data_IF_299013955242
#
_entry.id   IF_299013955242
#
_cell.length_a   1.000
_cell.length_b   1.000
_cell.length_c   1.000
_cell.angle_alpha   90.00
_cell.angle_beta   90.00
_cell.angle_gamma   90.00
#
_symmetry.space_group_name_H-M   'P 1'
#
loop_
_entity.id
_entity.type
_entity.pdbx_description
1 polymer ?
#
# COMPACT_ATOMS: atom_id res chain seq x y z
N UNK A 1 -4.53 22.19 -11.93
CA UNK A 1 -3.80 21.01 -12.02
C UNK A 1 -2.70 20.75 -11.12
N UNK A 2 -1.83 21.73 -11.34
CA UNK A 2 -0.69 21.96 -10.32
C UNK A 2 -0.66 21.86 -8.87
N UNK A 3 -1.78 22.27 -8.26
CA UNK A 3 -2.56 22.56 -7.20
C UNK A 3 -2.54 21.50 -6.71
N UNK A 4 -3.33 20.85 -7.40
CA UNK A 4 -3.53 19.23 -7.32
C UNK A 4 -2.60 18.33 -7.53
N UNK A 5 -1.79 18.02 -8.29
CA UNK A 5 -0.53 17.36 -8.18
C UNK A 5 0.06 17.68 -6.89
N UNK A 6 0.49 18.80 -6.30
CA UNK A 6 0.80 18.96 -4.82
C UNK A 6 -0.19 19.18 -3.77
N UNK A 7 -1.00 18.54 -3.81
CA UNK A 7 -2.15 18.36 -2.67
C UNK A 7 -1.83 16.74 -2.57
N UNK A 8 -1.56 15.99 -3.60
CA UNK A 8 -1.54 14.69 -3.70
C UNK A 8 -0.28 13.89 -2.87
N UNK A 9 0.88 15.53 -3.12
CA UNK A 9 2.00 14.92 -3.02
C UNK A 9 2.11 15.46 -0.97
N UNK A 10 1.88 16.37 -0.39
CA UNK A 10 1.58 16.60 0.43
C UNK A 10 0.75 15.95 1.16
N UNK A 11 -0.23 14.80 0.43
CA UNK A 11 -0.66 13.60 1.43
C UNK A 11 0.29 12.85 1.21
N UNK A 12 1.32 12.48 0.59
CA UNK A 12 1.64 11.34 0.64
C UNK A 12 2.84 11.48 1.40
N UNK A 13 3.38 12.52 1.65
CA UNK A 13 3.95 12.81 2.31
C UNK A 13 4.00 13.08 3.79
N UNK A 14 2.47 13.77 3.71
CA UNK A 14 1.86 13.66 5.16
C UNK A 14 1.73 11.85 6.05
N UNK A 15 0.99 10.90 5.06
CA UNK A 15 0.76 9.72 5.50
C UNK A 15 2.11 8.73 5.73
N UNK A 16 3.45 9.67 4.66
CA UNK A 16 4.47 8.70 4.68
C UNK A 16 4.93 9.07 6.28
N UNK A 17 4.96 10.26 6.50
CA UNK A 17 5.10 11.00 8.24
C UNK A 17 4.76 10.40 8.92
N UNK A 18 3.49 10.32 9.22
CA UNK A 18 2.61 9.41 10.08
C UNK A 18 2.58 8.05 10.65
N UNK A 19 2.97 7.17 9.30
CA UNK A 19 3.73 5.82 9.19
C UNK A 19 4.96 5.97 10.07
N UNK A 20 5.51 6.51 9.53
CA UNK A 20 6.86 6.60 10.33
C UNK A 20 6.94 6.85 11.63
N UNK A 21 6.43 8.03 11.76
CA UNK A 21 5.87 8.65 13.78
C UNK A 21 4.94 7.61 14.49
N UNK A 22 4.43 6.87 13.95
CA UNK A 22 3.50 6.48 14.70
C UNK A 22 3.06 4.82 14.89
N UNK A 23 2.40 4.43 13.29
CA UNK A 23 1.93 3.59 12.93
C UNK A 23 3.23 2.08 13.11
N UNK A 24 4.23 2.08 11.77
CA UNK A 24 4.89 1.24 12.64
C UNK A 24 5.81 1.29 14.22
N UNK A 25 6.06 2.48 14.65
CA UNK A 25 6.68 2.24 16.05
C UNK A 25 5.42 1.84 16.80
N UNK A 26 4.26 1.84 16.70
CA UNK A 26 2.97 0.61 17.45
C UNK A 26 2.98 -0.55 17.02
N UNK A 27 3.25 -0.84 15.85
CA UNK A 27 3.22 -2.46 15.36
C UNK A 27 4.55 -2.97 16.15
N UNK A 28 5.69 -2.07 16.06
CA UNK A 28 6.72 -2.40 16.54
C UNK A 28 6.72 -3.06 17.86
N UNK A 29 5.76 -2.29 18.51
CA UNK A 29 6.17 -2.51 19.92
C UNK A 29 5.13 -3.50 20.80
N UNK A 30 4.58 -4.07 19.74
CA UNK A 30 3.42 -5.33 19.72
C UNK A 30 3.80 -6.77 19.47
N UNK A 31 4.92 -6.00 17.98
CA UNK A 31 5.18 -7.52 17.22
C UNK A 31 6.55 -6.92 16.56
N UNK A 32 7.19 -8.55 16.31
CA UNK A 32 8.47 -8.53 15.51
C UNK A 32 8.49 -8.34 14.11
N UNK A 33 9.12 -7.24 13.54
CA UNK A 33 8.77 -7.82 12.23
C UNK A 33 9.83 -8.37 11.94
N UNK A 34 9.68 -9.63 10.92
CA UNK A 34 10.52 -10.71 9.87
C UNK A 34 11.16 -9.80 9.00
N UNK A 35 12.58 -10.64 9.20
CA UNK A 35 13.47 -10.03 8.62
C UNK A 35 13.19 -9.28 6.98
N UNK A 36 12.54 -10.15 6.54
CA UNK A 36 12.06 -10.11 5.19
C UNK A 36 10.77 -9.99 5.08
N UNK A 37 10.06 -8.92 5.44
CA UNK A 37 8.96 -8.74 5.58
C UNK A 37 7.95 -8.51 4.11
N UNK A 38 7.01 -9.17 3.94
CA UNK A 38 6.45 -8.44 2.78
C UNK A 38 5.11 -7.76 3.35
N UNK A 39 4.80 -7.09 2.34
CA UNK A 39 3.67 -5.70 2.88
C UNK A 39 2.73 -5.73 1.94
N UNK A 40 1.62 -5.55 2.15
CA UNK A 40 0.05 -5.76 1.19
C UNK A 40 -0.32 -4.56 1.79
N UNK A 41 -0.95 -3.26 0.79
CA UNK A 41 -1.79 -2.21 0.96
C UNK A 41 -2.85 -2.03 0.26
N UNK A 42 -4.27 -2.69 0.46
CA UNK A 42 -5.15 -2.86 0.23
C UNK A 42 -5.58 -1.44 0.08
N UNK A 43 -6.00 0.12 -1.23
CA UNK A 43 -6.69 1.06 -0.87
C UNK A 43 -5.10 2.12 -0.57
N UNK A 44 -4.44 1.45 -1.54
CA UNK A 44 -2.98 2.61 -1.54
C UNK A 44 -2.53 3.58 -1.66
N UNK A 45 -3.58 4.14 -2.49
CA UNK A 45 -3.50 5.69 -3.22
C UNK A 45 -2.72 6.08 -3.48
N UNK A 46 -2.01 7.27 -3.12
CA UNK A 46 -0.76 7.77 -3.54
C UNK A 46 0.45 6.66 -2.86
N UNK A 47 0.21 6.34 -2.21
CA UNK A 47 1.37 4.90 -1.64
C UNK A 47 2.23 5.25 -0.35
N UNK A 48 2.20 6.25 0.12
CA UNK A 48 2.67 7.67 1.02
C UNK A 48 2.76 5.99 2.59
N UNK A 49 1.94 5.38 3.23
CA UNK A 49 2.15 4.69 4.09
C UNK A 49 3.22 3.25 3.35
N UNK A 50 3.18 3.05 1.82
CA UNK A 50 4.41 1.91 1.61
C UNK A 50 5.16 2.38 1.46
N UNK A 51 5.43 3.35 1.27
CA UNK A 51 7.04 4.54 0.93
C UNK A 51 7.55 4.38 2.21
N UNK A 52 7.30 4.00 3.63
CA UNK A 52 7.71 4.10 4.82
C UNK A 52 7.89 2.79 5.21
N UNK A 53 7.46 1.80 4.43
CA UNK A 53 7.98 0.34 4.35
C UNK A 53 9.06 -0.03 3.70
N UNK A 54 9.08 0.32 2.09
CA UNK A 54 10.22 0.57 1.57
C UNK A 54 11.30 1.28 1.77
N UNK A 55 11.11 1.75 2.78
CA UNK A 55 12.09 2.63 3.24
C UNK A 55 13.17 1.28 4.54
N UNK A 56 12.10 0.77 4.97
CA UNK A 56 12.75 -0.12 5.73
C UNK A 56 13.43 -0.85 5.09
N UNK A 57 13.30 -1.24 3.92
CA UNK A 57 13.97 -2.20 3.38
C UNK A 57 12.96 -3.79 2.45
N UNK A 58 11.65 -3.32 2.80
CA UNK A 58 10.50 -4.15 2.69
C UNK A 58 10.27 -4.59 1.43
N UNK A 59 9.70 -5.24 1.04
CA UNK A 59 8.96 -5.81 -0.61
C UNK A 59 7.57 -5.08 -0.34
N UNK A 60 7.29 -4.33 -1.15
CA UNK A 60 5.48 -3.97 -0.89
C UNK A 60 4.85 -4.02 -2.05
N UNK A 61 3.36 -4.00 -1.87
CA UNK A 61 2.29 -4.19 -3.54
C UNK A 61 1.48 -3.30 -2.61
N UNK A 62 0.88 -2.49 -3.58
CA UNK A 62 -0.14 -1.83 -3.60
C UNK A 62 -1.45 -2.50 -4.56
N UNK A 63 -2.31 -1.82 -3.87
CA UNK A 63 -3.36 -2.62 -5.07
C UNK A 63 -4.71 -1.09 -4.58
N UNK A 64 -4.56 -0.61 -5.82
CA UNK A 64 -5.39 0.76 -5.94
C UNK A 64 -6.57 0.18 -6.96
N UNK A 65 -8.11 0.56 -6.84
CA UNK A 65 -9.01 0.92 -7.78
C UNK A 65 -8.73 2.37 -8.70
N UNK A 66 -8.27 3.59 -7.88
CA UNK A 66 -8.23 4.49 -8.92
C UNK A 66 -7.34 4.88 -10.19
N UNK A 67 -6.91 4.75 -11.30
CA UNK A 67 -5.87 4.85 -11.96
C UNK A 67 -5.18 6.15 -11.73
N UNK A 68 -5.53 7.20 -11.88
CA UNK A 68 -5.55 8.52 -11.12
C UNK A 68 -4.85 8.44 -9.92
N UNK A 69 -4.81 8.08 -9.28
CA UNK A 69 -3.99 7.79 -7.74
C UNK A 69 -2.60 7.00 -8.17
N UNK A 70 -3.07 5.95 -8.43
CA UNK A 70 -1.61 5.23 -9.01
C UNK A 70 -0.88 5.56 -9.76
N UNK A 71 -1.07 6.84 -10.85
CA UNK A 71 -0.13 7.25 -11.52
C UNK A 71 0.66 8.29 -10.75
N UNK A 72 -0.10 8.78 -9.44
CA UNK A 72 1.05 9.81 -8.50
C UNK A 72 1.81 8.94 -7.55
N UNK A 73 1.25 7.58 -7.42
CA UNK A 73 2.15 6.53 -6.59
C UNK A 73 3.35 6.19 -7.28
N UNK A 74 3.12 5.93 -8.83
CA UNK A 74 4.23 5.13 -9.51
C UNK A 74 5.38 6.45 -9.56
N UNK A 75 4.88 8.02 -10.12
CA UNK A 75 5.50 9.14 -9.73
C UNK A 75 6.29 9.22 -8.78
N UNK A 76 6.00 9.10 -7.30
CA UNK A 76 6.20 9.80 -6.11
C UNK A 76 7.62 8.73 -5.69
N UNK A 77 7.13 6.88 -6.39
CA UNK A 77 7.76 5.93 -6.05
C UNK A 77 8.46 5.32 -7.00
N UNK A 78 8.87 6.47 -7.87
CA UNK A 78 10.19 5.50 -9.23
C UNK A 78 11.06 5.13 -9.18
N UNK A 79 12.05 5.37 -7.64
CA UNK A 79 13.04 4.52 -7.52
C UNK A 79 12.95 3.52 -6.73
N UNK A 80 11.98 3.21 -6.10
CA UNK A 80 11.31 2.10 -5.41
C UNK A 80 11.16 1.08 -6.49
N UNK A 81 10.19 1.53 -7.34
CA UNK A 81 9.69 0.72 -8.33
C UNK A 81 10.64 0.23 -9.53
N UNK A 82 12.17 1.19 -9.82
CA UNK A 82 12.98 0.79 -10.35
C UNK A 82 14.11 -0.43 -9.63
N UNK A 83 14.09 -0.46 -8.43
CA UNK A 83 14.80 -0.95 -8.26
C UNK A 83 13.88 -2.80 -7.37
N UNK A 84 12.77 -2.35 -7.75
CA UNK A 84 11.95 -3.55 -7.68
C UNK A 84 11.31 -3.89 -6.39
N UNK A 85 11.10 -2.87 -5.34
CA UNK A 85 10.92 -2.98 -3.84
C UNK A 85 9.35 -2.33 -3.68
N UNK A 86 9.03 -2.25 -4.69
CA UNK A 86 7.23 -2.03 -4.75
C UNK A 86 6.50 -2.35 -6.16
N UNK A 87 5.10 -3.08 -6.23
CA UNK A 87 4.51 -3.15 -7.18
C UNK A 87 3.09 -2.76 -6.90
N UNK A 88 2.66 -1.76 -8.06
CA UNK A 88 1.20 -1.89 -7.79
C UNK A 88 0.02 -2.24 -8.92
N UNK A 89 -0.87 -2.62 -8.50
CA UNK A 89 -1.76 -3.24 -9.04
C UNK A 89 -3.29 -2.81 -9.78
N UNK A 90 -3.59 -2.05 -10.39
CA UNK A 90 -4.51 -1.12 -10.67
C UNK A 90 -5.93 -2.29 -11.05
N UNK A 91 -6.41 -2.52 -9.88
CA UNK A 91 -7.61 -3.59 -9.81
C UNK A 91 -8.66 -3.73 -8.71
N UNK A 92 -9.53 -4.13 -8.60
CA UNK A 92 -10.48 -3.92 -7.94
C UNK A 92 -9.82 -5.57 -7.38
N UNK A 93 -9.92 -4.94 -5.70
CA UNK A 93 -9.99 -6.80 -5.06
C UNK A 93 -10.58 -7.80 -5.22
N UNK A 94 -11.67 -7.54 -5.59
CA UNK A 94 -12.15 -8.78 -6.15
C UNK A 94 -12.03 -9.66 -7.23
N UNK A 95 -11.14 -8.61 -7.90
CA UNK A 95 -10.78 -9.53 -8.99
C UNK A 95 -9.09 -9.61 -9.27
N UNK A 96 -8.26 -9.34 -7.86
CA UNK A 96 -7.34 -9.76 -8.09
C UNK A 96 -7.29 -11.65 -7.61
N UNK A 97 -6.31 -12.22 -8.27
CA UNK A 97 -5.88 -13.47 -8.42
C UNK A 97 -4.43 -13.63 -7.58
N UNK A 98 -4.98 -14.52 -6.15
CA UNK A 98 -3.61 -14.61 -5.25
C UNK A 98 -2.51 -15.47 -5.99
N UNK A 99 -2.77 -15.97 -6.76
CA UNK A 99 -1.51 -16.76 -7.21
C UNK A 99 -0.97 -16.45 -8.60
N UNK A 100 -1.99 -15.82 -9.40
CA UNK A 100 -0.87 -15.09 -10.40
C UNK A 100 -0.77 -13.36 -10.23
N UNK A 101 -1.07 -12.98 -9.52
CA UNK A 101 -1.43 -11.18 -9.39
C UNK A 101 -0.29 -10.69 -8.65
N UNK A 102 -0.19 -11.74 -6.86
CA UNK A 102 0.33 -11.35 -5.83
C UNK A 102 1.43 -12.55 -5.71
N UNK A 103 1.34 -13.51 -5.78
CA UNK A 103 2.55 -14.75 -6.33
C UNK A 103 3.37 -15.13 -4.93
N UNK A 104 3.00 -14.27 -3.79
CA UNK A 104 3.78 -14.66 -2.33
C UNK A 104 2.83 -14.79 -1.34
N UNK A 105 2.99 -15.34 -0.06
CA UNK A 105 2.36 -14.41 0.76
C UNK A 105 2.81 -13.22 1.27
N UNK A 106 2.11 -12.69 2.68
CA UNK A 106 2.24 -11.40 3.07
C UNK A 106 2.28 -11.42 4.12
N UNK A 107 3.35 -10.94 5.10
CA UNK A 107 3.49 -10.77 6.68
C UNK A 107 2.45 -9.89 7.40
N UNK A 108 2.25 -8.56 6.25
CA UNK A 108 1.48 -7.84 7.26
C UNK A 108 0.45 -7.19 5.66
N UNK A 109 -0.89 -6.73 5.94
CA UNK A 109 -1.89 -6.73 5.05
C UNK A 109 -2.89 -5.60 6.05
N UNK A 110 -2.10 -4.38 5.11
CA UNK A 110 -3.11 -3.11 5.85
C UNK A 110 -4.17 -2.89 4.71
N UNK A 111 -5.47 -3.00 5.71
CA UNK A 111 -6.67 -1.90 5.13
C UNK A 111 -7.09 -0.59 5.52
N UNK A 112 -6.72 0.64 4.32
CA UNK A 112 -7.21 1.68 4.77
C UNK A 112 -8.23 2.49 3.70
N UNK A 113 -9.22 3.04 4.59
CA UNK A 113 -10.41 3.43 3.64
C UNK A 113 -10.77 3.09 2.70
N UNK A 114 -10.68 1.59 2.84
CA UNK A 114 -11.18 0.79 1.77
C UNK A 114 -12.18 0.14 2.23
N UNK A 115 -12.72 -0.11 3.59
CA UNK A 115 -13.76 -1.35 3.75
C UNK A 115 -14.91 -0.38 3.84
N UNK A 116 -14.57 0.74 3.49
CA UNK A 116 -16.51 1.54 3.72
C UNK A 116 -16.75 1.72 2.16
N UNK A 117 -15.73 1.59 1.44
CA UNK A 117 -16.38 1.71 -0.35
C UNK A 117 -16.46 0.04 -1.03
N UNK A 118 -16.17 -0.50 -0.33
CA UNK A 118 -16.68 -2.21 -0.79
C UNK A 118 -18.12 -2.30 -0.25
N UNK A 119 -18.75 -2.80 -1.52
CA UNK A 119 -20.26 -2.86 -1.57
C UNK A 119 -20.54 -4.52 -0.63
N UNK A 120 -19.65 -5.23 -0.39
CA UNK A 120 -20.13 -6.60 0.51
C UNK A 120 -18.71 -7.13 0.78
N UNK A 121 -18.37 -6.36 2.10
CA UNK A 121 -17.31 -6.77 3.54
C UNK A 121 -17.59 -8.27 3.44
N UNK A 122 -18.70 -8.88 3.52
CA UNK A 122 -18.55 -10.28 3.95
C UNK A 122 -17.85 -11.46 2.37
N UNK A 123 -18.12 -10.97 1.40
CA UNK A 123 -17.35 -11.22 0.37
C UNK A 123 -15.75 -11.21 0.70
N UNK A 124 -15.28 -9.80 0.60
CA UNK A 124 -14.05 -9.07 0.51
C UNK A 124 -13.30 -9.79 1.82
N UNK A 125 -13.83 -10.08 2.67
CA UNK A 125 -13.07 -10.18 4.18
C UNK A 125 -12.31 -12.02 4.00
N UNK A 126 -13.06 -12.96 3.20
CA UNK A 126 -12.45 -14.08 3.00
C UNK A 126 -11.72 -13.83 1.90
N UNK A 127 -10.94 -12.96 1.39
CA UNK A 127 -10.06 -13.38 0.47
C UNK A 127 -8.31 -12.50 0.93
N UNK A 128 -8.90 -12.10 2.52
CA UNK A 128 -7.51 -11.91 2.71
C UNK A 128 -6.45 -13.00 3.84
N UNK A 129 -7.07 -14.17 3.47
CA UNK A 129 -7.18 -15.29 4.02
C UNK A 129 -6.19 -16.08 3.01
#
# INVERSE_FOLDING_TARGET
MYEFHGDKRRYFDMTHKVTVGHIIPFLQSNWSFPADMRVLEIGCGEAGVLKAFTDLGFQCTGIELEESRLEFAREFMQAELAEGKVQFLNKDIYDVVPESDLGTRFDLIILKDVIEHIPDQARFMPQLH
#
